data_IF_725909486939
#
_entry.id   IF_725909486939
#
_cell.length_a   1.000
_cell.length_b   1.000
_cell.length_c   1.000
_cell.angle_alpha   90.00
_cell.angle_beta   90.00
_cell.angle_gamma   90.00
#
_symmetry.space_group_name_H-M   'P 1'
#
loop_
_entity.id
_entity.type
_entity.pdbx_description
1 polymer ?
#
# COMPACT_ATOMS: atom_id res chain seq x y z
N UNK A 1 5.43 1.44 -19.40
CA UNK A 1 5.01 0.94 -18.26
C UNK A 1 4.70 1.84 -17.37
N UNK A 2 3.72 2.09 -16.38
CA UNK A 2 3.81 2.63 -15.28
C UNK A 2 4.32 1.93 -14.53
N UNK A 3 5.61 1.94 -13.23
CA UNK A 3 5.75 1.49 -12.45
C UNK A 3 5.03 1.27 -11.03
N UNK A 4 4.72 0.01 -10.67
CA UNK A 4 4.27 -0.19 -9.62
C UNK A 4 4.77 -0.03 -7.93
N UNK A 5 3.97 0.35 -6.88
CA UNK A 5 4.59 0.19 -5.83
C UNK A 5 3.69 -0.36 -5.14
N UNK A 6 3.63 -2.20 -4.58
CA UNK A 6 2.22 -2.51 -3.70
C UNK A 6 2.36 -2.70 -1.96
N UNK A 7 1.62 -1.55 -1.42
CA UNK A 7 1.27 -1.27 -0.16
C UNK A 7 0.32 -1.79 0.56
N UNK A 8 0.32 -2.74 1.44
CA UNK A 8 -0.27 -3.00 2.49
C UNK A 8 -0.43 -2.25 3.54
N UNK A 9 -1.49 -1.60 4.04
CA UNK A 9 -1.67 -0.44 5.28
C UNK A 9 -2.96 -0.61 6.09
N UNK A 10 -2.88 -0.25 7.04
CA UNK A 10 -3.78 -0.46 8.36
C UNK A 10 -4.69 0.29 7.41
N UNK A 11 -6.53 0.08 8.22
CA UNK A 11 -7.40 0.72 8.17
C UNK A 11 -7.44 2.50 8.07
N UNK A 12 -6.65 2.82 9.53
CA UNK A 12 -6.24 4.19 9.56
C UNK A 12 -5.75 5.05 9.27
N UNK A 13 -5.10 4.20 8.23
CA UNK A 13 -3.72 5.46 7.12
C UNK A 13 -4.27 5.73 5.93
N UNK A 14 -5.73 4.91 5.51
CA UNK A 14 -6.51 4.92 4.40
C UNK A 14 -6.26 6.41 3.51
N UNK A 15 -6.57 7.47 4.53
CA UNK A 15 -6.54 8.46 3.86
C UNK A 15 -5.69 9.80 3.86
N UNK A 16 -4.12 9.06 4.89
CA UNK A 16 -2.47 9.41 4.41
C UNK A 16 -2.42 8.80 2.93
N UNK A 17 -2.49 7.67 2.96
CA UNK A 17 -1.85 6.83 1.73
C UNK A 17 -2.56 7.50 0.73
N UNK A 18 -3.90 7.73 0.49
CA UNK A 18 -4.23 8.33 -0.54
C UNK A 18 -3.53 9.54 -1.05
N UNK A 19 -3.50 10.80 -0.38
CA UNK A 19 -2.93 12.01 -0.28
C UNK A 19 -1.38 11.87 -0.76
N UNK A 20 -0.68 10.64 0.02
CA UNK A 20 0.82 10.01 -0.61
C UNK A 20 0.38 9.78 -1.97
N UNK A 21 -0.58 8.70 -2.58
CA UNK A 21 -0.26 8.13 -3.63
C UNK A 21 -0.24 9.15 -5.35
N UNK A 22 -1.49 10.00 -4.31
CA UNK A 22 -1.98 11.36 -5.56
C UNK A 22 -0.34 12.22 -6.11
N UNK A 23 0.36 12.57 -4.36
CA UNK A 23 1.73 13.37 -4.46
C UNK A 23 2.48 12.59 -5.54
N UNK A 24 2.69 11.39 -5.22
CA UNK A 24 3.90 10.62 -5.38
C UNK A 24 3.43 10.02 -6.94
N UNK A 25 2.32 9.94 -7.67
CA UNK A 25 2.10 9.78 -8.73
C UNK A 25 2.21 10.88 -9.62
N UNK A 26 2.48 12.54 -8.85
CA UNK A 26 2.30 13.51 -9.73
C UNK A 26 3.68 13.81 -9.70
N UNK A 27 4.85 13.47 -8.82
CA UNK A 27 6.12 13.82 -8.75
C UNK A 27 7.15 12.60 -9.66
N UNK A 28 6.54 11.65 -9.75
CA UNK A 28 6.87 10.43 -10.02
C UNK A 28 6.73 9.65 -10.99
N UNK A 29 7.08 8.95 -12.11
CA UNK A 29 6.43 8.13 -12.58
C UNK A 29 5.64 6.77 -12.58
N UNK A 30 5.24 6.83 -11.15
CA UNK A 30 5.48 5.38 -10.51
C UNK A 30 3.98 5.05 -9.54
N UNK A 31 3.22 4.49 -10.01
CA UNK A 31 1.62 4.51 -9.11
C UNK A 31 1.92 3.31 -7.62
N UNK A 32 0.87 4.32 -6.97
CA UNK A 32 0.81 3.56 -4.95
C UNK A 32 -0.15 2.36 -5.84
N UNK A 33 -0.35 0.95 -5.56
CA UNK A 33 -1.65 0.02 -5.46
C UNK A 33 -1.88 -0.13 -4.19
N UNK A 34 -2.52 0.30 -3.19
CA UNK A 34 -2.54 0.32 -1.79
C UNK A 34 -3.94 -0.59 -1.67
N UNK A 35 -3.85 -1.20 -0.44
CA UNK A 35 -4.56 -2.44 -0.09
C UNK A 35 -4.60 -2.34 1.51
N UNK A 36 -6.05 -2.16 2.09
CA UNK A 36 -6.27 -1.52 3.11
C UNK A 36 -7.19 -2.80 4.10
N UNK A 37 -6.33 -3.11 5.34
CA UNK A 37 -6.66 -4.60 6.33
C UNK A 37 -6.50 -3.86 7.58
N UNK A 38 -7.59 -4.28 8.35
CA UNK A 38 -6.86 -4.57 10.30
C UNK A 38 -5.58 -5.25 10.20
N UNK A 39 -4.65 -4.91 10.76
CA UNK A 39 -3.42 -5.10 11.45
C UNK A 39 -3.17 -7.05 10.98
N UNK A 40 -4.14 -7.87 12.11
CA UNK A 40 -3.94 -9.20 12.13
C UNK A 40 -4.60 -9.67 10.85
N UNK A 41 -5.52 -9.43 10.00
CA UNK A 41 -5.86 -9.29 8.62
C UNK A 41 -4.48 -9.51 7.58
N UNK A 42 -3.66 -8.83 7.33
CA UNK A 42 -2.45 -7.70 7.13
C UNK A 42 -1.53 -9.08 7.27
N UNK A 43 -1.12 -9.52 8.40
CA UNK A 43 -0.58 -10.20 9.20
C UNK A 43 -0.43 -11.53 8.41
N UNK A 44 -2.10 -12.04 7.88
CA UNK A 44 -1.90 -13.58 7.92
C UNK A 44 -2.07 -13.50 6.56
N UNK A 45 -2.14 -12.34 5.82
CA UNK A 45 -2.04 -11.95 3.90
C UNK A 45 -0.54 -12.43 3.81
N UNK A 46 0.44 -11.40 4.59
CA UNK A 46 1.93 -12.09 4.53
C UNK A 46 2.50 -12.89 4.93
N UNK A 47 1.94 -13.74 5.68
CA UNK A 47 2.35 -15.32 5.81
C UNK A 47 1.48 -16.18 5.26
N UNK A 48 0.58 -15.85 4.48
CA UNK A 48 0.19 -16.49 3.37
C UNK A 48 0.77 -16.52 2.26
N UNK A 49 1.73 -15.46 2.11
CA UNK A 49 2.95 -15.30 0.98
C UNK A 49 1.97 -14.43 -0.03
N UNK A 50 1.11 -13.27 0.43
CA UNK A 50 0.98 -12.22 -0.47
C UNK A 50 2.09 -11.19 -0.26
N UNK A 51 2.46 -11.08 -1.62
CA UNK A 51 3.68 -10.12 -1.65
C UNK A 51 3.62 -8.39 -1.53
N UNK A 52 3.81 -7.76 -1.40
CA UNK A 52 3.97 -6.25 -0.90
C UNK A 52 5.52 -5.60 -0.90
N UNK A 53 5.47 -4.58 -1.25
CA UNK A 53 6.59 -3.83 -1.35
C UNK A 53 7.03 -3.19 0.01
N UNK A 54 6.00 -2.69 0.82
CA UNK A 54 5.48 -2.04 2.22
C UNK A 54 4.55 -2.42 2.33
N UNK A 55 4.88 -2.39 3.83
CA UNK A 55 3.66 -3.18 5.22
C UNK A 55 3.90 -1.82 6.03
N UNK A 56 2.65 -1.39 6.80
CA UNK A 56 2.27 -0.24 7.46
C UNK A 56 1.47 -0.85 8.07
N UNK A 57 1.87 -1.03 9.60
CA UNK A 57 1.17 -1.98 10.44
C UNK A 57 0.73 -0.99 11.77
#
# INVERSE_FOLDING_TARGET
MVDTVRVLSTLALKGAVHRLADQYEALMATRIDADFAPTLALLDRVRGGENADVLVL
#
